data_IF_832611114606
#
_entry.id   IF_832611114606
#
_cell.length_a   1.000
_cell.length_b   1.000
_cell.length_c   1.000
_cell.angle_alpha   90.00
_cell.angle_beta   90.00
_cell.angle_gamma   90.00
#
_symmetry.space_group_name_H-M   'P 1'
#
loop_
_entity.id
_entity.type
_entity.pdbx_description
1 polymer ?
#
# COMPACT_ATOMS: atom_id res chain seq x y z
N UNK A 1 2.61 -9.99 10.00
CA UNK A 1 3.78 -10.86 10.38
C UNK A 1 4.99 -10.11 11.03
N UNK A 2 5.84 -10.34 11.62
CA UNK A 2 6.80 -9.47 11.74
C UNK A 2 8.07 -9.99 11.57
N UNK A 3 8.26 -10.53 10.27
CA UNK A 3 9.30 -11.41 10.04
C UNK A 3 10.72 -10.53 9.87
N UNK A 4 12.03 -11.23 10.05
CA UNK A 4 12.92 -10.29 9.65
C UNK A 4 13.60 -10.50 8.47
N UNK A 5 14.63 -10.17 7.80
CA UNK A 5 15.02 -10.78 6.52
C UNK A 5 16.63 -11.77 7.41
N UNK A 6 16.59 -12.70 6.60
CA UNK A 6 18.05 -13.33 7.13
C UNK A 6 19.04 -12.97 6.46
N UNK A 7 20.39 -12.43 7.02
CA UNK A 7 21.59 -11.89 6.42
C UNK A 7 22.13 -12.50 5.86
N UNK A 8 22.01 -13.89 5.65
CA UNK A 8 22.56 -15.37 4.89
C UNK A 8 21.73 -15.56 3.56
N UNK A 9 20.63 -15.63 3.87
CA UNK A 9 19.92 -16.43 2.75
C UNK A 9 18.67 -15.68 2.12
N UNK A 10 18.50 -14.31 3.20
CA UNK A 10 17.75 -13.49 2.83
C UNK A 10 16.18 -14.01 3.23
N UNK A 11 15.82 -15.30 3.76
CA UNK A 11 14.84 -16.29 4.16
C UNK A 11 14.29 -15.20 5.05
N UNK A 12 13.20 -16.02 5.67
CA UNK A 12 12.37 -15.41 6.87
C UNK A 12 12.41 -15.68 8.27
N UNK A 13 13.13 -14.56 8.96
CA UNK A 13 13.18 -15.09 10.07
C UNK A 13 11.93 -14.84 11.29
N UNK A 14 11.92 -15.67 12.15
CA UNK A 14 10.43 -15.88 12.94
C UNK A 14 11.21 -16.71 13.99
N UNK A 15 9.98 -16.47 15.19
CA UNK A 15 10.60 -16.71 16.90
C UNK A 15 10.28 -18.19 16.62
N UNK A 16 11.40 -18.66 17.44
CA UNK A 16 11.02 -20.02 17.73
C UNK A 16 9.49 -20.48 18.40
N UNK A 17 9.64 -19.82 19.33
CA UNK A 17 8.35 -20.30 20.14
C UNK A 17 7.54 -18.46 20.22
N UNK A 18 6.21 -18.73 19.33
CA UNK A 18 5.66 -17.61 19.14
C UNK A 18 4.72 -17.38 20.52
N UNK A 19 5.00 -16.71 21.10
CA UNK A 19 4.66 -15.78 22.45
C UNK A 19 5.26 -15.70 23.64
N UNK A 20 6.70 -15.95 23.46
CA UNK A 20 7.66 -16.21 24.24
C UNK A 20 9.27 -15.02 24.08
N UNK A 21 9.77 -14.90 24.94
CA UNK A 21 11.04 -13.94 24.55
C UNK A 21 11.99 -14.64 24.38
N UNK A 22 12.46 -15.53 22.82
CA UNK A 22 13.40 -16.34 22.77
C UNK A 22 13.94 -15.73 21.65
N UNK A 23 14.70 -16.93 21.41
CA UNK A 23 15.72 -16.46 20.06
C UNK A 23 14.72 -16.92 18.44
N UNK A 24 15.13 -16.35 17.55
CA UNK A 24 14.50 -16.48 16.25
C UNK A 24 15.09 -17.23 15.22
N UNK A 25 14.30 -17.81 14.35
CA UNK A 25 15.63 -18.85 13.29
C UNK A 25 15.10 -18.59 12.30
N UNK A 26 15.72 -18.44 11.17
CA UNK A 26 15.59 -18.51 9.73
C UNK A 26 14.72 -20.18 8.95
N UNK A 27 13.65 -19.64 8.51
CA UNK A 27 13.14 -20.49 8.39
C UNK A 27 13.51 -21.29 7.13
N UNK A 28 14.76 -20.97 6.00
CA UNK A 28 15.15 -21.35 5.02
C UNK A 28 16.53 -22.14 5.49
N UNK A 29 17.65 -21.41 5.89
CA UNK A 29 18.59 -22.22 6.59
C UNK A 29 19.19 -22.49 8.09
N UNK A 30 17.70 -22.45 8.66
CA UNK A 30 18.03 -22.99 9.95
C UNK A 30 18.67 -22.07 10.95
N UNK A 31 19.03 -20.81 10.40
CA UNK A 31 20.27 -20.16 11.19
C UNK A 31 19.45 -19.39 12.58
N UNK A 32 19.64 -19.57 13.83
CA UNK A 32 19.22 -19.07 15.12
C UNK A 32 20.15 -17.52 14.88
N UNK A 33 18.83 -16.70 15.46
CA UNK A 33 18.94 -15.31 15.30
C UNK A 33 18.97 -14.92 16.87
N UNK A 34 20.08 -14.34 17.43
CA UNK A 34 19.53 -14.14 19.19
C UNK A 34 18.52 -12.76 19.04
N UNK A 35 17.11 -12.85 20.26
CA UNK A 35 16.42 -11.84 20.27
C UNK A 35 16.93 -10.48 20.55
N UNK A 36 18.12 -10.30 21.05
CA UNK A 36 18.90 -9.17 21.15
C UNK A 36 19.17 -8.55 19.55
N UNK A 37 19.41 -9.25 18.68
CA UNK A 37 19.79 -8.83 17.32
C UNK A 37 18.31 -8.20 16.87
N UNK A 38 17.28 -9.26 16.84
CA UNK A 38 15.68 -8.93 16.23
C UNK A 38 15.49 -7.73 16.72
N UNK A 39 15.81 -7.68 18.28
CA UNK A 39 15.12 -6.15 19.32
C UNK A 39 15.80 -5.12 18.49
N UNK A 40 17.19 -5.24 18.20
CA UNK A 40 17.89 -3.85 17.74
C UNK A 40 16.77 -3.42 15.96
N UNK A 41 16.75 -4.80 15.50
CA UNK A 41 16.26 -3.96 13.83
C UNK A 41 14.83 -3.71 14.01
N UNK A 42 14.56 -4.16 15.18
CA UNK A 42 12.76 -3.89 14.99
C UNK A 42 12.99 -2.48 15.46
N UNK A 43 13.45 -2.66 16.70
CA UNK A 43 13.79 -0.65 17.71
C UNK A 43 14.00 0.59 16.14
N UNK A 44 14.98 -0.06 15.48
CA UNK A 44 15.75 0.67 14.66
C UNK A 44 14.47 1.16 13.18
N UNK A 45 13.82 0.48 12.68
CA UNK A 45 12.60 -0.05 11.94
C UNK A 45 11.28 1.21 12.54
N UNK A 46 10.96 0.59 13.89
CA UNK A 46 10.34 1.57 14.38
C UNK A 46 10.43 3.12 14.93
N UNK A 47 11.91 3.30 14.51
CA UNK A 47 12.21 4.78 15.56
C UNK A 47 12.24 5.15 13.85
N UNK A 48 12.79 5.21 12.81
CA UNK A 48 12.76 5.47 11.58
C UNK A 48 11.38 5.73 11.01
N UNK A 49 10.31 4.94 11.09
CA UNK A 49 9.07 4.92 10.62
C UNK A 49 8.08 6.52 11.71
N UNK A 50 8.59 6.26 12.52
CA UNK A 50 8.19 7.26 13.78
C UNK A 50 8.59 8.54 13.33
N UNK A 51 9.78 8.82 12.39
CA UNK A 51 10.83 10.03 12.16
C UNK A 51 9.89 10.79 10.85
N UNK A 52 9.41 9.90 10.04
CA UNK A 52 8.59 10.28 9.13
C UNK A 52 7.53 10.88 9.07
N UNK A 53 7.37 12.01 9.63
CA UNK A 53 6.55 13.31 9.85
C UNK A 53 6.14 13.50 7.79
N UNK A 54 4.78 13.53 7.70
CA UNK A 54 4.17 14.21 6.08
C UNK A 54 5.42 15.11 5.40
N UNK A 55 5.45 14.70 4.63
CA UNK A 55 6.62 15.87 3.51
C UNK A 55 7.53 15.25 3.24
N UNK A 56 7.60 14.17 2.67
CA UNK A 56 9.07 13.17 1.75
C UNK A 56 8.92 12.03 1.53
N UNK A 57 8.18 12.07 0.25
CA UNK A 57 8.08 11.24 -0.55
C UNK A 57 9.29 10.47 -1.35
N UNK A 58 10.23 11.06 -1.34
CA UNK A 58 11.52 10.93 -1.91
C UNK A 58 12.43 9.73 -0.96
N UNK A 59 12.40 10.45 0.25
CA UNK A 59 13.07 9.80 1.80
C UNK A 59 12.09 8.56 1.92
N UNK A 60 11.04 8.50 2.04
CA UNK A 60 9.69 7.45 2.40
C UNK A 60 10.12 6.45 0.97
N UNK A 61 10.43 6.30 -0.04
CA UNK A 61 10.31 5.57 -1.54
C UNK A 61 11.99 5.31 -1.07
N UNK A 62 12.98 5.89 -1.00
CA UNK A 62 14.81 5.53 -0.82
C UNK A 62 14.86 4.69 0.17
N UNK A 63 14.12 4.94 1.14
CA UNK A 63 14.29 3.84 2.45
C UNK A 63 13.77 2.79 2.30
N UNK A 64 12.13 2.92 2.09
CA UNK A 64 11.68 1.60 1.41
C UNK A 64 12.11 0.70 0.36
N UNK A 65 12.54 1.23 -0.85
CA UNK A 65 13.57 0.45 -1.94
C UNK A 65 14.78 0.06 -1.34
N UNK A 66 15.50 0.79 -0.51
CA UNK A 66 16.88 0.26 -0.05
C UNK A 66 17.19 -0.09 1.57
N UNK A 67 17.23 0.85 2.43
CA UNK A 67 17.31 -0.10 3.72
C UNK A 67 16.58 -1.24 3.95
N UNK A 68 15.12 -0.71 4.18
CA UNK A 68 14.17 -1.86 4.79
C UNK A 68 13.96 -2.77 3.38
N UNK A 69 14.12 -3.22 2.21
CA UNK A 69 13.49 -4.45 1.68
C UNK A 69 14.85 -5.44 1.85
N UNK A 70 15.91 -4.99 2.60
CA UNK A 70 17.12 -5.59 2.90
C UNK A 70 17.30 -6.27 4.57
N UNK A 71 16.54 -5.58 5.38
CA UNK A 71 15.98 -5.97 6.65
C UNK A 71 14.40 -6.76 7.19
N UNK A 72 13.80 -6.85 6.07
CA UNK A 72 12.14 -7.26 6.33
C UNK A 72 11.79 -8.21 5.34
N UNK A 73 11.19 -8.58 4.85
CA UNK A 73 10.24 -8.92 3.97
C UNK A 73 9.11 -8.05 3.47
N UNK A 74 8.93 -8.04 1.75
CA UNK A 74 7.50 -7.42 1.40
C UNK A 74 6.51 -7.26 2.07
N UNK A 75 6.05 -8.81 2.49
CA UNK A 75 4.88 -8.73 3.54
C UNK A 75 5.05 -8.53 4.95
N UNK A 76 5.80 -8.01 5.36
CA UNK A 76 6.22 -7.02 6.99
C UNK A 76 5.70 -6.30 6.70
N UNK A 77 5.44 -5.81 7.93
CA UNK A 77 4.19 -4.71 8.60
C UNK A 77 4.71 -3.49 8.41
N UNK A 78 5.95 -2.79 8.58
CA UNK A 78 6.66 -1.92 8.44
C UNK A 78 6.80 -1.52 6.94
N UNK A 79 7.19 -2.42 5.92
CA UNK A 79 6.74 -2.15 4.54
C UNK A 79 5.49 -2.15 4.22
N UNK A 80 4.56 -2.66 5.20
CA UNK A 80 2.86 -2.34 4.36
C UNK A 80 2.47 -0.90 4.81
N UNK A 81 3.15 -0.63 6.02
CA UNK A 81 2.97 1.19 6.73
C UNK A 81 3.00 1.97 5.69
N UNK A 82 4.16 1.85 5.32
CA UNK A 82 5.50 2.79 4.82
C UNK A 82 4.74 2.73 2.85
N UNK A 83 4.00 1.40 2.57
CA UNK A 83 3.25 1.76 1.61
C UNK A 83 2.02 2.64 1.03
N UNK A 84 1.01 2.46 2.75
CA UNK A 84 0.02 2.81 2.46
C UNK A 84 0.41 4.62 2.83
N UNK A 85 1.31 5.02 3.91
CA UNK A 85 1.53 6.18 3.92
C UNK A 85 2.16 6.84 2.62
N UNK A 86 2.79 6.41 1.78
CA UNK A 86 3.03 6.74 0.33
C UNK A 86 1.58 7.03 -0.92
N UNK A 87 0.64 5.90 -0.33
CA UNK A 87 -0.77 5.89 -1.10
C UNK A 87 -1.29 7.59 -0.88
N UNK A 88 -1.58 7.11 0.19
CA UNK A 88 -2.00 8.60 1.04
C UNK A 88 -1.50 9.65 0.86
N UNK A 89 -0.30 9.85 0.51
CA UNK A 89 0.31 11.25 0.03
C UNK A 89 0.23 11.13 -1.35
N UNK A 90 0.60 10.76 -1.88
CA UNK A 90 0.94 10.83 -3.63
C UNK A 90 -0.82 11.37 -4.15
N UNK A 91 -0.98 11.80 -4.68
CA UNK A 91 -2.60 12.81 -5.26
C UNK A 91 -3.11 13.61 -4.43
N UNK A 92 -2.50 13.30 -3.08
CA UNK A 92 -3.41 14.50 -1.92
C UNK A 92 -2.61 15.49 -1.55
N UNK A 93 -1.21 15.46 -1.48
CA UNK A 93 -0.50 16.47 -0.59
C UNK A 93 -0.16 17.66 -1.95
N UNK A 94 0.34 18.73 -1.28
CA UNK A 94 0.58 19.82 -2.16
C UNK A 94 1.79 19.52 -2.96
N UNK A 95 2.12 20.04 -4.03
CA UNK A 95 3.45 19.30 -4.94
C UNK A 95 3.37 17.98 -5.44
N UNK A 96 2.04 17.32 -4.56
CA UNK A 96 2.12 15.70 -5.67
C UNK A 96 0.57 15.23 -5.87
N UNK A 97 0.04 16.59 -6.29
CA UNK A 97 -1.36 16.59 -6.67
C UNK A 97 -1.27 15.76 -8.22
N UNK A 98 -3.35 15.06 -8.23
CA UNK A 98 -2.73 13.88 -9.14
C UNK A 98 -2.65 13.97 -10.29
N UNK A 99 -2.56 15.90 -10.92
CA UNK A 99 -2.25 15.90 -12.40
C UNK A 99 -0.68 16.31 -12.60
N UNK A 100 0.16 16.04 -11.08
CA UNK A 100 1.25 17.08 -11.02
C UNK A 100 2.71 15.40 -10.72
N UNK A 101 1.86 14.58 -10.55
CA UNK A 101 2.83 13.41 -10.53
C UNK A 101 3.12 12.73 -12.20
N UNK A 102 4.25 12.13 -12.45
CA UNK A 102 4.44 11.78 -13.37
C UNK A 102 3.97 10.26 -13.64
N UNK A 103 3.85 9.91 -14.64
CA UNK A 103 3.41 8.47 -15.14
C UNK A 103 3.86 7.11 -14.57
N UNK A 104 4.93 7.18 -14.30
CA UNK A 104 5.80 6.20 -13.62
C UNK A 104 5.39 6.30 -12.26
N UNK A 105 5.48 7.44 -11.74
CA UNK A 105 5.01 7.72 -9.79
C UNK A 105 3.21 7.03 -9.81
N UNK A 106 2.42 7.72 -10.67
CA UNK A 106 1.30 6.81 -10.70
C UNK A 106 1.11 5.22 -11.05
N UNK A 107 2.34 4.99 -12.17
CA UNK A 107 1.92 3.09 -11.15
C UNK A 107 2.90 3.07 -10.67
N UNK A 108 3.83 3.40 -9.87
CA UNK A 108 4.32 3.00 -8.30
C UNK A 108 3.00 2.85 -7.58
N UNK A 109 2.29 4.03 -7.86
CA UNK A 109 1.50 4.01 -6.30
C UNK A 109 0.32 3.21 -6.80
N UNK A 110 -0.53 2.68 -7.99
CA UNK A 110 -0.63 1.79 -8.39
C UNK A 110 -0.22 0.07 -8.08
N UNK A 111 0.80 -0.27 -7.87
CA UNK A 111 1.56 -0.92 -8.02
C UNK A 111 1.10 -1.47 -6.15
N UNK A 112 1.67 -0.07 -5.58
CA UNK A 112 1.73 -0.26 -4.14
C UNK A 112 0.43 -0.47 -3.43
N UNK A 113 -0.82 -0.41 -4.61
CA UNK A 113 -2.40 -0.59 -4.46
C UNK A 113 -2.51 -1.76 -4.10
N UNK A 114 -1.87 -2.46 -5.71
CA UNK A 114 -2.08 -3.92 -5.87
C UNK A 114 -1.48 -4.83 -5.22
N UNK A 115 0.11 -4.56 -4.68
CA UNK A 115 0.43 -5.29 -3.47
C UNK A 115 -0.03 -5.39 -2.27
N UNK A 116 -0.57 -4.69 -1.55
CA UNK A 116 -1.23 -4.43 -0.11
C UNK A 116 -2.69 -4.82 -0.49
N UNK A 117 -3.49 -5.27 -1.40
CA UNK A 117 -4.92 -5.94 -1.71
C UNK A 117 -4.10 -7.74 -1.97
N UNK A 118 -3.19 -7.86 -2.72
CA UNK A 118 -3.08 -9.14 -2.67
C UNK A 118 -2.78 -9.86 -1.30
N UNK A 119 -1.88 -8.92 -0.29
CA UNK A 119 -2.07 -9.29 1.03
C UNK A 119 -2.96 -9.43 1.55
N UNK A 120 -4.19 -8.50 2.15
CA UNK A 120 -5.20 -8.59 2.28
C UNK A 120 -6.26 -10.11 1.76
N UNK A 121 -5.84 -10.59 0.60
CA UNK A 121 -6.33 -11.44 -0.03
C UNK A 121 -6.18 -12.84 0.62
N UNK A 122 -4.85 -12.53 0.92
CA UNK A 122 -3.96 -14.06 1.45
C UNK A 122 -4.47 -14.14 2.96
N UNK A 123 -4.69 -12.88 3.57
CA UNK A 123 -5.31 -13.39 4.80
C UNK A 123 -6.33 -13.34 4.68
N UNK A 124 -7.07 -13.42 3.79
CA UNK A 124 -8.87 -13.28 3.90
C UNK A 124 -9.28 -12.53 4.32
N UNK A 125 -8.87 -11.39 4.94
CA UNK A 125 -9.57 -9.81 5.23
C UNK A 125 -10.57 -9.86 4.22
N UNK A 126 -11.92 -9.95 4.58
CA UNK A 126 -13.03 -9.34 4.12
C UNK A 126 -13.67 -7.96 3.40
N UNK A 127 -14.49 -7.47 3.35
CA UNK A 127 -14.87 -6.32 3.19
C UNK A 127 -14.31 -5.03 4.78
N UNK A 128 -13.61 -4.44 4.48
CA UNK A 128 -13.18 -3.56 5.27
C UNK A 128 -12.89 -2.40 4.79
N UNK A 129 -12.31 -0.89 5.49
CA UNK A 129 -12.33 0.19 5.18
C UNK A 129 -11.07 0.20 4.56
N UNK A 130 -10.12 -0.57 4.51
CA UNK A 130 -9.02 -0.18 4.39
C UNK A 130 -9.09 -0.64 2.37
N UNK A 131 -9.37 -1.94 2.50
CA UNK A 131 -9.75 -2.55 1.11
C UNK A 131 -10.39 -1.73 -0.10
N UNK A 132 -11.87 -0.75 0.65
CA UNK A 132 -12.09 0.43 0.27
C UNK A 132 -11.95 1.31 -0.53
N UNK A 133 -10.83 1.72 0.28
CA UNK A 133 -10.00 3.14 0.05
C UNK A 133 -8.81 3.00 -0.78
N UNK A 134 -8.44 1.68 -0.57
CA UNK A 134 -7.18 1.33 -2.08
C UNK A 134 -7.55 0.78 -2.90
N UNK A 135 -8.75 0.33 -3.47
CA UNK A 135 -9.95 -0.13 -4.38
C UNK A 135 -10.06 1.19 -5.11
N UNK A 136 -10.35 2.31 -4.10
CA UNK A 136 -10.83 3.27 -4.61
C UNK A 136 -9.57 4.49 -4.99
N UNK A 137 -8.52 4.40 -4.76
CA UNK A 137 -7.15 5.20 -4.85
C UNK A 137 -6.62 4.16 -6.45
N UNK A 138 -7.06 2.83 -6.24
CA UNK A 138 -6.47 2.30 -7.48
C UNK A 138 -7.92 2.79 -9.19
N UNK A 139 -8.57 3.16 -8.81
CA UNK A 139 -9.80 3.83 -10.00
C UNK A 139 -9.24 4.84 -10.20
N UNK A 140 -8.77 5.58 -9.08
CA UNK A 140 -8.30 7.61 -9.27
C UNK A 140 -7.25 7.29 -10.25
N UNK A 141 -6.38 6.29 -10.13
CA UNK A 141 -4.75 6.24 -10.72
C UNK A 141 -5.76 5.59 -12.19
N UNK A 142 -6.39 4.97 -12.24
CA UNK A 142 -6.48 4.50 -13.97
C UNK A 142 -7.13 5.41 -14.61
N UNK A 143 -7.88 6.34 -14.31
CA UNK A 143 -8.54 7.18 -14.46
C UNK A 143 -7.73 8.41 -14.88
N UNK A 144 -6.99 8.72 -14.23
CA UNK A 144 -5.73 9.74 -14.67
C UNK A 144 -4.80 9.67 -15.51
N UNK A 145 -4.30 7.89 -15.43
CA UNK A 145 -3.66 7.49 -16.68
C UNK A 145 -4.68 7.66 -18.11
N UNK A 146 -5.77 6.84 -18.12
CA UNK A 146 -6.29 7.10 -19.08
C UNK A 146 -6.85 8.44 -19.88
N UNK A 147 -7.48 9.40 -18.54
CA UNK A 147 -7.13 11.08 -19.09
C UNK A 147 -5.74 11.15 -19.69
N UNK A 148 -4.67 10.91 -19.55
CA UNK A 148 -3.56 11.23 -20.63
C UNK A 148 -2.99 10.39 -21.23
N UNK A 149 -3.39 9.12 -21.20
CA UNK A 149 -3.64 8.11 -22.46
C UNK A 149 -4.91 7.80 -23.30
N UNK A 150 -4.72 9.16 -24.71
CA UNK A 150 -5.95 8.84 -25.43
C UNK A 150 -6.52 7.69 -26.46
N UNK A 151 -5.10 7.13 -26.15
CA UNK A 151 -5.75 5.28 -26.83
C UNK A 151 -5.84 3.94 -25.89
N UNK A 152 -5.69 3.85 -24.76
CA UNK A 152 -5.69 3.29 -23.43
C UNK A 152 -6.50 2.98 -22.61
N UNK A 153 -8.19 2.60 -22.98
CA UNK A 153 -8.77 2.58 -21.74
C UNK A 153 -9.12 1.13 -21.09
N UNK A 154 -7.86 1.41 -19.71
CA UNK A 154 -8.36 0.21 -18.83
C UNK A 154 -9.68 0.14 -17.97
N UNK A 155 -9.78 -0.83 -18.46
CA UNK A 155 -11.46 -0.73 -17.91
C UNK A 155 -12.01 -1.16 -16.88
N UNK A 156 -10.81 -1.83 -16.09
CA UNK A 156 -11.12 -2.65 -14.95
C UNK A 156 -11.53 -1.34 -13.98
N UNK A 157 -10.80 0.15 -13.56
CA UNK A 157 -11.31 1.13 -13.22
C UNK A 157 -12.78 0.90 -12.67
N UNK A 158 -13.63 1.18 -13.20
CA UNK A 158 -15.42 0.85 -12.70
C UNK A 158 -15.60 -0.32 -12.40
N UNK A 159 -14.56 -1.18 -12.28
CA UNK A 159 -15.29 -2.39 -11.26
C UNK A 159 -14.66 -2.40 -9.69
N UNK A 160 -13.35 -1.95 -9.97
CA UNK A 160 -12.64 -1.33 -8.44
C UNK A 160 -13.33 -0.43 -7.83
N UNK A 161 -13.90 0.94 -8.25
CA UNK A 161 -14.98 1.47 -8.03
C UNK A 161 -16.38 1.15 -7.22
N UNK A 162 -16.73 0.42 -8.20
CA UNK A 162 -18.13 -0.58 -7.72
C UNK A 162 -17.44 -1.19 -5.97
N UNK A 163 -16.85 -2.13 -6.38
CA UNK A 163 -16.34 -2.96 -4.86
C UNK A 163 -16.30 -2.02 -3.78
N UNK A 164 -15.13 -0.44 -3.70
CA UNK A 164 -15.14 0.39 -3.35
C UNK A 164 -16.44 0.87 -2.23
N UNK A 165 -17.53 1.14 -3.68
CA UNK A 165 -18.98 1.87 -2.99
C UNK A 165 -19.66 0.81 -2.49
N UNK A 166 -19.10 -0.33 -2.65
CA UNK A 166 -20.14 -1.68 -1.97
C UNK A 166 -19.22 -1.59 -0.69
N UNK A 167 -18.26 -1.78 0.15
CA UNK A 167 -17.32 -1.66 0.92
C UNK A 167 -17.88 -0.44 2.12
N UNK A 168 -17.65 1.07 1.56
CA UNK A 168 -17.67 2.21 1.87
C UNK A 168 -18.81 3.08 2.17
N UNK A 169 -20.63 2.33 1.38
CA UNK A 169 -21.22 2.87 1.45
C UNK A 169 -21.91 3.63 2.92
N UNK A 170 -21.76 2.81 4.09
CA UNK A 170 -22.04 3.43 5.39
C UNK A 170 -21.06 4.03 6.16
N UNK A 171 -20.02 4.03 5.59
CA UNK A 171 -17.91 4.20 6.30
C UNK A 171 -18.06 6.05 5.90
N UNK A 172 -17.80 6.52 7.67
CA UNK A 172 -18.06 7.93 7.31
C UNK A 172 -16.62 8.44 6.79
N UNK A 173 -15.54 7.58 6.33
CA UNK A 173 -14.19 7.84 6.00
C UNK A 173 -14.45 7.74 4.26
N UNK A 174 -16.06 7.20 3.78
CA UNK A 174 -16.01 7.47 2.90
C UNK A 174 -15.70 8.71 1.85
N UNK A 175 -15.09 8.76 0.55
CA UNK A 175 -14.60 9.54 -0.35
C UNK A 175 -16.13 9.92 -0.69
N UNK A 176 -16.60 11.59 -0.93
CA UNK A 176 -17.59 12.32 -1.53
C UNK A 176 -18.41 11.69 -2.42
N UNK A 177 -17.40 11.30 -3.63
CA UNK A 177 -17.96 10.50 -4.52
C UNK A 177 -18.73 9.49 -4.14
N UNK A 178 -18.25 8.49 -3.60
CA UNK A 178 -19.18 7.39 -3.01
C UNK A 178 -20.28 7.98 -2.13
N UNK A 179 -19.98 8.54 -1.29
CA UNK A 179 -21.35 9.20 -0.68
C UNK A 179 -22.40 10.01 -1.31
N UNK A 180 -22.12 10.60 -2.32
CA UNK A 180 -23.00 10.82 -3.66
C UNK A 180 -23.59 9.77 -4.38
N UNK A 181 -23.13 8.39 -4.52
CA UNK A 181 -23.97 7.62 -5.14
C UNK A 181 -23.28 7.93 -6.16
N UNK A 182 -23.17 6.57 -7.22
CA UNK A 182 -22.55 6.46 -8.63
C UNK A 182 -23.61 7.09 -9.65
N UNK A 183 -24.47 7.97 -9.30
CA UNK A 183 -25.48 8.60 -10.22
C UNK A 183 -24.96 9.34 -11.38
N UNK A 184 -23.87 10.03 -10.99
CA UNK A 184 -23.11 11.20 -11.80
C UNK A 184 -22.12 10.36 -12.66
N UNK A 185 -22.05 9.33 -12.56
CA UNK A 185 -20.85 8.55 -13.93
C UNK A 185 -21.21 8.48 -14.87
N UNK A 186 -22.65 7.89 -14.52
CA UNK A 186 -23.51 7.80 -16.01
C UNK A 186 -23.86 9.04 -16.98
N UNK A 187 -24.28 10.65 -15.54
CA UNK A 187 -24.31 11.40 -16.26
C UNK A 187 -23.13 12.02 -17.32
N UNK A 188 -21.94 11.45 -16.90
CA UNK A 188 -20.87 12.98 -17.65
C UNK A 188 -20.36 12.24 -19.42
N UNK A 189 -20.93 10.45 -19.61
CA UNK A 189 -20.80 10.06 -20.88
C UNK A 189 -22.37 10.69 -22.12
N UNK A 190 -23.04 11.24 -21.59
CA UNK A 190 -24.49 12.22 -22.09
C UNK A 190 -24.05 13.18 -22.62
N UNK A 191 -22.80 13.89 -22.62
CA UNK A 191 -22.53 15.59 -22.74
C UNK A 191 -21.13 15.42 -23.73
N UNK A 192 -20.57 13.98 -24.67
CA UNK A 192 -19.70 14.29 -25.20
C UNK A 192 -20.48 13.80 -26.57
N UNK A 193 -21.79 13.28 -26.64
CA UNK A 193 -22.24 13.03 -28.05
C UNK A 193 -23.77 14.06 -28.28
N UNK A 194 -23.19 15.47 -28.08
CA UNK A 194 -24.17 16.47 -28.56
C UNK A 194 -23.48 17.97 -29.20
#
# INVERSE_FOLDING_TARGET
MNAVSCDRCKGNVLPIIPQKSCDWRCEDCMRIVPLKEVGKTLTLIGSVLKSFRICNFDVMNSFLRGKLSHMVPDSNQAVLDLKCKIIWFLGHAPGFEWNELPLEILNLKKSFCCDILLVLQKLKVGMCEIRGLLLYEMYLCIEEINKRKSDTNEKDGINYLKEACDILKFDASAPEQIRTGISDINGNKNKLDT
#
